data_IF_349000747823
#
_entry.id   IF_349000747823
#
_cell.length_a   1.000
_cell.length_b   1.000
_cell.length_c   1.000
_cell.angle_alpha   90.00
_cell.angle_beta   90.00
_cell.angle_gamma   90.00
#
_symmetry.space_group_name_H-M   'P 1'
#
loop_
_entity.id
_entity.type
_entity.pdbx_description
1 polymer ?
#
# COMPACT_ATOMS: atom_id res chain seq x y z
N UNK A 1 -10.71 5.89 13.10
CA UNK A 1 -10.96 5.70 11.43
C UNK A 1 -9.95 7.36 11.52
N UNK A 2 -9.43 7.42 10.71
CA UNK A 2 -8.72 7.71 10.03
C UNK A 2 -10.05 9.78 9.37
N UNK A 3 -10.09 10.64 9.95
CA UNK A 3 -11.49 11.28 8.94
C UNK A 3 -11.26 11.43 7.16
N UNK A 4 -11.72 10.12 6.82
CA UNK A 4 -11.73 10.39 5.34
C UNK A 4 -12.32 11.31 4.63
N UNK A 5 -10.92 12.40 3.98
CA UNK A 5 -12.04 13.70 2.97
C UNK A 5 -12.94 12.79 2.07
N UNK A 6 -13.90 13.91 1.74
CA UNK A 6 -14.79 13.97 0.94
C UNK A 6 -14.68 13.97 -0.53
N UNK A 7 -14.81 13.56 -1.51
CA UNK A 7 -14.33 13.35 -3.09
C UNK A 7 -15.25 14.48 -3.31
N UNK A 8 -14.46 15.79 -4.35
CA UNK A 8 -14.77 16.23 -5.19
C UNK A 8 -15.61 15.93 -6.10
N UNK A 9 -16.61 16.66 -7.00
CA UNK A 9 -17.18 15.53 -8.35
C UNK A 9 -16.13 15.57 -9.47
N UNK A 10 -15.06 16.30 -9.37
CA UNK A 10 -13.72 15.93 -10.20
C UNK A 10 -13.04 14.56 -9.96
N UNK A 11 -13.42 14.26 -8.39
CA UNK A 11 -12.08 12.90 -8.32
C UNK A 11 -13.15 12.11 -8.71
N UNK A 12 -15.06 12.04 -8.68
CA UNK A 12 -15.93 11.29 -8.85
C UNK A 12 -15.71 10.91 -10.41
N UNK A 13 -15.87 12.06 -11.08
CA UNK A 13 -15.68 11.55 -12.50
C UNK A 13 -14.57 10.72 -13.08
N UNK A 14 -13.13 10.94 -12.46
CA UNK A 14 -11.46 10.59 -12.84
C UNK A 14 -12.23 9.20 -12.57
N UNK A 15 -12.84 8.77 -11.11
CA UNK A 15 -13.13 7.27 -10.87
C UNK A 15 -14.16 6.56 -11.94
N UNK A 16 -14.80 7.07 -12.39
CA UNK A 16 -15.51 6.85 -13.24
C UNK A 16 -14.76 6.29 -14.38
N UNK A 17 -14.49 7.47 -15.15
CA UNK A 17 -13.56 6.88 -16.20
C UNK A 17 -12.19 5.97 -16.06
N UNK A 18 -11.32 5.66 -15.24
CA UNK A 18 -10.63 5.03 -14.65
C UNK A 18 -11.40 3.51 -14.80
N UNK A 19 -12.47 3.42 -14.03
CA UNK A 19 -12.75 2.23 -14.21
C UNK A 19 -13.60 1.90 -15.42
N UNK A 20 -14.15 3.11 -16.10
CA UNK A 20 -14.66 2.50 -17.26
C UNK A 20 -13.83 1.67 -18.40
N UNK A 21 -12.58 2.44 -17.68
CA UNK A 21 -11.29 2.03 -19.21
C UNK A 21 -10.58 0.73 -18.58
N UNK A 22 -11.31 0.04 -17.50
CA UNK A 22 -10.58 -0.49 -16.93
C UNK A 22 -11.22 -2.03 -16.62
N UNK A 23 -12.83 -1.84 -17.16
CA UNK A 23 -13.30 -2.99 -17.03
C UNK A 23 -13.13 -4.31 -17.89
N UNK A 24 -12.14 -4.19 -18.80
CA UNK A 24 -11.67 -5.18 -19.90
C UNK A 24 -10.38 -5.33 -19.06
N UNK A 25 -9.92 -5.03 -18.26
CA UNK A 25 -7.90 -5.65 -18.09
C UNK A 25 -8.42 -6.86 -18.00
N UNK A 26 -8.97 -7.73 -17.23
CA UNK A 26 -9.12 -9.14 -16.99
C UNK A 26 -7.95 -9.51 -16.59
N UNK A 27 -7.33 -10.34 -17.08
CA UNK A 27 -5.33 -11.07 -17.02
C UNK A 27 -4.53 -9.99 -17.04
N UNK A 28 -4.86 -8.91 -17.92
CA UNK A 28 -4.00 -7.78 -17.56
C UNK A 28 -3.45 -7.18 -15.78
N UNK A 29 -4.07 -7.71 -14.94
CA UNK A 29 -4.40 -6.87 -13.95
C UNK A 29 -2.66 -8.25 -13.46
N UNK A 30 -3.14 -9.25 -13.56
CA UNK A 30 -1.91 -9.85 -13.59
C UNK A 30 -0.70 -9.96 -13.71
N UNK A 31 -0.35 -8.62 -14.64
CA UNK A 31 0.79 -8.28 -14.86
C UNK A 31 1.16 -6.81 -14.42
N UNK A 32 0.40 -6.25 -13.16
CA UNK A 32 0.38 -4.85 -12.98
C UNK A 32 1.13 -5.14 -11.18
N UNK A 33 2.44 -4.33 -11.18
CA UNK A 33 2.78 -4.51 -9.91
C UNK A 33 2.63 -3.26 -8.88
N UNK A 34 2.00 -3.29 -7.99
CA UNK A 34 1.29 -2.39 -7.14
C UNK A 34 2.27 -1.65 -6.20
N UNK A 35 2.63 -0.55 -6.25
CA UNK A 35 3.69 0.13 -4.72
C UNK A 35 3.06 1.17 -3.96
N UNK A 36 2.88 0.92 -3.08
CA UNK A 36 2.73 2.44 -1.86
C UNK A 36 3.26 2.27 -0.63
N UNK A 37 3.47 3.22 0.05
CA UNK A 37 4.43 3.68 1.00
C UNK A 37 3.11 3.45 2.34
N UNK A 38 3.93 2.93 3.60
CA UNK A 38 3.09 3.14 4.92
C UNK A 38 3.82 3.53 6.30
N UNK A 39 3.65 3.86 6.96
CA UNK A 39 3.90 4.80 8.21
C UNK A 39 3.50 3.51 9.35
N UNK A 40 4.78 3.15 9.99
CA UNK A 40 4.63 1.96 11.75
C UNK A 40 4.87 2.70 12.71
N UNK A 41 5.01 2.87 13.20
CA UNK A 41 4.26 3.25 14.76
C UNK A 41 4.97 2.16 15.45
N UNK A 42 5.72 2.98 16.58
CA UNK A 42 5.97 2.05 18.24
C UNK A 42 5.43 1.39 18.87
N UNK A 43 4.37 2.74 18.95
CA UNK A 43 3.34 2.74 20.02
C UNK A 43 1.94 1.41 19.22
N UNK A 44 1.85 1.70 17.99
CA UNK A 44 0.66 0.42 17.52
C UNK A 44 -0.09 1.23 16.44
N UNK A 45 -0.87 0.91 16.00
CA UNK A 45 -1.29 0.93 14.63
C UNK A 45 -2.05 2.66 14.64
N UNK A 46 -2.12 3.06 13.62
CA UNK A 46 -2.77 4.55 13.98
C UNK A 46 -4.49 4.45 14.11
N UNK A 47 -4.93 4.55 14.82
CA UNK A 47 -6.63 4.97 15.36
C UNK A 47 -7.23 3.57 15.84
N UNK A 48 -6.40 2.40 16.48
CA UNK A 48 -6.95 1.09 16.71
C UNK A 48 -6.38 1.28 18.41
N UNK A 49 -7.26 2.34 19.09
CA UNK A 49 -7.11 2.23 20.18
C UNK A 49 -7.88 1.74 21.25
N UNK A 50 -8.60 0.82 20.74
CA UNK A 50 -9.88 0.07 20.65
C UNK A 50 -9.70 -1.11 21.06
N UNK A 51 -9.76 -1.81 22.15
CA UNK A 51 -9.84 -3.50 22.00
C UNK A 51 -10.97 -4.05 22.81
N UNK A 52 -11.50 -5.11 22.65
CA UNK A 52 -12.47 -5.94 23.30
C UNK A 52 -11.51 -6.43 24.80
N UNK A 53 -12.10 -5.51 25.81
CA UNK A 53 -11.59 -6.29 26.99
C UNK A 53 -12.88 -7.33 27.69
N UNK A 54 -12.61 -8.24 27.97
CA UNK A 54 -13.35 -9.93 29.06
C UNK A 54 -13.05 -9.25 30.02
N UNK A 55 -13.98 -9.09 31.09
CA UNK A 55 -14.25 -8.19 32.38
C UNK A 55 -13.63 -9.05 33.66
N UNK A 56 -13.59 -10.25 32.68
CA UNK A 56 -12.71 -11.51 33.59
C UNK A 56 -11.41 -11.31 34.07
N UNK A 57 -10.82 -10.56 32.85
CA UNK A 57 -9.31 -10.29 33.01
C UNK A 57 -8.72 -9.13 33.60
N UNK A 58 -7.42 -8.95 34.06
CA UNK A 58 -7.28 -7.62 34.09
C UNK A 58 -7.10 -7.00 33.03
N UNK A 59 -7.27 -5.30 32.85
CA UNK A 59 -7.10 -4.62 31.57
C UNK A 59 -6.25 -4.51 31.01
N UNK A 60 -5.82 -4.42 29.80
CA UNK A 60 -4.91 -4.71 28.67
C UNK A 60 -4.34 -2.67 29.11
N UNK A 61 -3.27 -2.15 29.19
CA UNK A 61 -2.98 -0.99 29.77
C UNK A 61 -1.97 -0.65 28.00
N UNK A 62 -2.45 0.42 27.21
CA UNK A 62 -1.54 0.73 26.10
C UNK A 62 -0.65 1.56 26.65
N UNK A 63 0.31 2.35 26.81
CA UNK A 63 1.24 3.59 26.69
C UNK A 63 0.89 4.03 25.65
N UNK A 64 0.66 5.07 25.73
CA UNK A 64 1.10 6.09 24.48
C UNK A 64 2.31 6.99 25.37
N UNK A 65 3.23 6.99 24.35
CA UNK A 65 4.07 8.11 25.02
C UNK A 65 3.80 9.63 24.54
N UNK A 66 4.17 10.23 26.13
CA UNK A 66 3.92 11.58 25.90
C UNK A 66 4.72 12.40 24.38
N UNK A 67 5.69 12.00 23.75
CA UNK A 67 6.62 12.71 22.75
C UNK A 67 6.95 11.20 22.10
N UNK A 68 6.26 11.21 20.53
CA UNK A 68 6.20 10.27 19.97
C UNK A 68 6.94 9.08 19.87
N UNK A 69 6.88 7.75 20.36
CA UNK A 69 7.61 6.93 20.12
C UNK A 69 8.53 6.47 19.00
N UNK A 70 8.29 7.03 17.88
CA UNK A 70 9.38 6.63 16.69
C UNK A 70 8.41 5.46 16.12
N UNK A 71 8.90 6.01 14.03
CA UNK A 71 7.85 5.47 13.32
C UNK A 71 9.14 4.91 12.51
N UNK A 72 8.62 4.00 11.41
CA UNK A 72 9.43 3.61 10.21
C UNK A 72 8.52 3.67 8.92
N UNK A 73 9.02 4.40 8.23
CA UNK A 73 8.29 4.49 6.71
C UNK A 73 8.80 3.27 5.75
N UNK A 74 7.93 2.38 5.10
CA UNK A 74 8.12 1.19 4.70
C UNK A 74 7.86 1.32 3.25
N UNK A 75 8.28 1.01 2.33
CA UNK A 75 7.76 1.50 0.60
C UNK A 75 7.78 -0.42 0.59
N UNK A 76 6.57 -0.81 -0.21
CA UNK A 76 7.00 -2.58 -1.00
C UNK A 76 5.83 -2.10 -2.01
N UNK A 77 6.57 -3.33 -2.60
CA UNK A 77 5.13 -3.50 -4.28
C UNK A 77 5.21 -5.10 -3.81
N UNK A 78 3.68 -5.30 -4.93
CA UNK A 78 3.36 -6.48 -4.69
C UNK A 78 2.45 -7.05 -6.56
N UNK A 79 2.29 -8.16 -6.87
CA UNK A 79 1.96 -8.04 -7.98
C UNK A 79 1.36 -10.08 -7.96
N UNK A 80 0.63 -10.01 -8.99
CA UNK A 80 0.07 -11.55 -8.71
C UNK A 80 1.15 -12.50 -8.54
N UNK A 81 2.34 -12.78 -9.49
CA UNK A 81 3.04 -13.82 -8.98
C UNK A 81 4.31 -13.48 -7.98
N UNK A 82 3.94 -12.46 -7.14
CA UNK A 82 4.75 -12.57 -5.89
C UNK A 82 4.43 -10.92 -5.51
N UNK A 83 5.94 -10.73 -4.62
CA UNK A 83 6.00 -9.91 -3.81
C UNK A 83 7.98 -9.64 -3.36
N UNK A 84 7.49 -8.04 -3.57
CA UNK A 84 9.05 -7.14 -4.00
C UNK A 84 9.76 -7.14 -2.50
N UNK A 85 11.06 -7.05 -2.18
CA UNK A 85 11.60 -6.51 -0.99
C UNK A 85 10.98 -5.35 -0.33
N UNK A 86 11.11 -5.35 0.87
CA UNK A 86 10.71 -4.15 1.68
C UNK A 86 11.96 -3.28 1.72
N UNK A 87 11.12 -1.76 1.23
CA UNK A 87 12.56 -0.59 1.61
C UNK A 87 11.83 -0.44 2.94
N UNK A 88 13.21 -0.34 3.85
CA UNK A 88 12.96 0.67 5.23
C UNK A 88 13.32 2.44 4.48
N UNK A 89 12.56 3.11 5.00
CA UNK A 89 12.90 4.50 4.18
C UNK A 89 13.55 5.34 5.06
N UNK A 90 14.86 5.95 5.39
CA UNK A 90 14.98 6.65 5.91
C UNK A 90 14.47 8.38 5.52
N UNK A 91 14.13 8.76 6.71
CA UNK A 91 14.04 10.69 6.51
C UNK A 91 13.05 10.96 5.84
N UNK A 92 12.80 12.68 5.70
CA UNK A 92 11.93 13.23 4.56
C UNK A 92 12.10 12.05 3.23
N UNK A 93 11.26 11.65 2.55
CA UNK A 93 11.59 11.39 1.12
C UNK A 93 10.96 12.57 0.19
N UNK A 94 12.02 12.13 -0.91
CA UNK A 94 12.03 13.48 -2.14
C UNK A 94 12.15 12.74 -3.12
N UNK A 95 11.95 13.32 -4.26
CA UNK A 95 11.84 12.98 -5.82
C UNK A 95 13.15 11.68 -6.19
N UNK A 96 14.73 12.34 -5.66
CA UNK A 96 15.97 11.41 -6.15
C UNK A 96 16.01 10.27 -5.09
N UNK A 97 15.32 10.68 -3.97
CA UNK A 97 15.28 9.36 -2.89
C UNK A 97 14.74 8.57 -3.15
N UNK A 98 13.38 8.69 -3.90
CA UNK A 98 12.14 7.95 -4.81
C UNK A 98 12.73 7.13 -5.61
N UNK A 99 13.40 8.19 -6.54
CA UNK A 99 14.09 7.07 -7.85
C UNK A 99 14.72 6.09 -7.29
N UNK A 100 15.99 6.82 -6.29
CA UNK A 100 16.86 5.56 -5.75
C UNK A 100 15.94 4.08 -5.10
N UNK A 101 14.83 4.49 -4.61
CA UNK A 101 14.26 3.18 -3.86
C UNK A 101 13.95 2.19 -4.27
N UNK A 102 13.45 2.25 -5.60
CA UNK A 102 12.85 2.17 -6.75
C UNK A 102 14.02 1.31 -7.77
N UNK A 103 15.38 1.72 -7.96
CA UNK A 103 16.51 1.47 -8.84
C UNK A 103 17.04 0.25 -7.73
N UNK A 104 17.10 0.22 -6.29
CA UNK A 104 17.85 -0.41 -5.32
C UNK A 104 16.60 -1.92 -5.19
N UNK A 105 15.51 -1.13 -4.73
CA UNK A 105 14.52 -2.16 -4.45
C UNK A 105 13.35 -3.37 -5.10
N UNK A 106 12.68 -1.89 -6.42
CA UNK A 106 11.76 -2.46 -7.28
C UNK A 106 12.27 -2.98 -8.17
N UNK A 107 13.04 -2.19 -9.05
CA UNK A 107 13.40 -2.74 -10.43
C UNK A 107 14.36 -4.29 -10.68
N UNK A 108 14.97 -4.24 -9.84
CA UNK A 108 15.48 -5.73 -9.90
C UNK A 108 14.75 -7.18 -9.46
N UNK A 109 13.44 -6.70 -8.71
CA UNK A 109 12.96 -8.22 -8.54
C UNK A 109 11.58 -7.62 -9.59
N UNK A 110 10.91 -6.07 -9.78
CA UNK A 110 10.27 -6.79 -10.85
C UNK A 110 10.25 -6.97 -12.67
N UNK A 111 11.15 -7.13 -12.86
CA UNK A 111 11.86 -7.95 -14.45
C UNK A 111 11.77 -9.50 -13.74
N UNK A 112 12.00 -9.91 -12.67
CA UNK A 112 12.01 -11.15 -12.42
C UNK A 112 10.83 -12.07 -11.95
N UNK A 113 9.87 -10.92 -11.24
CA UNK A 113 8.66 -11.41 -11.05
C UNK A 113 7.28 -11.27 -12.01
N UNK A 114 7.12 -10.24 -12.89
CA UNK A 114 6.26 -10.04 -14.16
C UNK A 114 6.56 -10.29 -14.57
N UNK A 115 7.79 -10.35 -15.49
CA UNK A 115 8.55 -11.13 -16.93
C UNK A 115 8.04 -9.52 -17.84
N UNK A 116 8.33 -9.37 -19.28
CA UNK A 116 8.79 -9.10 -19.92
C UNK A 116 7.58 -7.77 -20.44
N UNK A 117 6.46 -7.77 -20.33
CA UNK A 117 5.66 -6.88 -20.36
C UNK A 117 4.27 -6.47 -19.02
N UNK A 118 4.93 -5.34 -18.16
CA UNK A 118 4.30 -5.45 -17.06
C UNK A 118 3.93 -3.58 -16.76
N UNK A 119 3.27 -3.35 -15.87
CA UNK A 119 2.64 -1.85 -15.33
C UNK A 119 3.19 -1.47 -14.05
N UNK A 120 3.33 -0.35 -13.68
CA UNK A 120 3.48 -0.11 -12.75
C UNK A 120 2.95 0.83 -12.10
N UNK A 121 2.43 0.29 -11.32
CA UNK A 121 1.57 1.63 -10.17
C UNK A 121 1.92 1.97 -8.83
N UNK A 122 1.90 3.02 -9.06
CA UNK A 122 2.30 4.09 -7.55
C UNK A 122 1.18 4.72 -7.60
N UNK A 123 0.96 5.76 -6.51
CA UNK A 123 0.00 7.22 -6.28
C UNK A 123 0.55 7.73 -6.82
N UNK A 124 -0.49 9.01 -6.99
CA UNK A 124 0.06 10.68 -7.06
C UNK A 124 0.36 11.54 -6.43
N UNK A 125 0.82 11.05 -5.31
CA UNK A 125 1.90 11.86 -4.48
C UNK A 125 2.48 12.88 -4.56
N UNK A 126 2.69 14.03 -4.04
CA UNK A 126 3.43 14.84 -5.17
C UNK A 126 5.13 14.99 -5.27
N UNK A 127 5.53 13.96 -4.30
CA UNK A 127 6.88 13.26 -4.72
C UNK A 127 7.31 11.98 -5.96
N UNK A 128 6.02 11.96 -6.44
CA UNK A 128 5.63 10.88 -7.29
C UNK A 128 5.59 11.38 -8.70
N UNK A 129 5.32 12.87 -8.81
CA UNK A 129 4.82 13.15 -9.91
C UNK A 129 5.74 14.56 -10.82
N UNK A 130 6.65 14.31 -10.07
CA UNK A 130 8.18 14.61 -10.82
C UNK A 130 8.63 14.32 -11.60
N UNK A 131 9.41 15.64 -12.99
CA UNK A 131 9.53 15.33 -14.49
C UNK A 131 10.86 14.44 -14.22
N UNK A 132 11.75 14.50 -13.28
CA UNK A 132 13.01 13.11 -13.40
C UNK A 132 12.39 12.00 -12.51
N UNK A 133 11.65 12.08 -12.09
CA UNK A 133 11.28 10.40 -11.92
C UNK A 133 10.10 9.78 -13.26
N UNK A 134 9.27 10.65 -13.97
CA UNK A 134 8.84 10.41 -14.89
C UNK A 134 9.94 9.79 -16.47
N UNK A 135 11.25 10.64 -16.42
CA UNK A 135 12.32 10.67 -17.24
C UNK A 135 12.29 9.40 -16.80
N UNK A 136 13.08 8.85 -15.41
CA UNK A 136 13.63 7.70 -15.15
C UNK A 136 12.62 6.49 -15.67
N UNK A 137 11.33 6.39 -15.16
CA UNK A 137 10.54 5.64 -15.43
C UNK A 137 10.53 4.77 -16.94
N UNK A 138 10.07 6.21 -17.66
CA UNK A 138 10.42 5.55 -19.52
C UNK A 138 11.80 5.54 -19.63
N UNK A 139 12.97 6.06 -19.38
CA UNK A 139 14.36 5.29 -19.64
C UNK A 139 14.64 3.64 -19.32
N UNK A 140 13.75 3.22 -18.34
CA UNK A 140 13.61 2.23 -17.94
C UNK A 140 12.60 1.31 -18.73
N UNK A 141 12.09 2.08 -19.98
CA UNK A 141 10.91 1.43 -20.34
C UNK A 141 9.66 0.77 -19.84
N UNK A 142 9.36 1.38 -18.52
CA UNK A 142 8.19 0.58 -17.53
C UNK A 142 6.95 1.56 -17.92
N UNK A 143 6.09 0.69 -18.09
CA UNK A 143 4.89 1.45 -18.53
C UNK A 143 4.02 1.76 -16.78
N UNK A 144 3.35 3.01 -16.97
CA UNK A 144 2.74 3.56 -15.50
C UNK A 144 1.43 3.45 -15.69
N UNK A 145 0.77 2.66 -15.28
CA UNK A 145 -0.51 2.61 -14.87
C UNK A 145 -1.10 3.65 -14.21
N UNK A 146 -2.56 4.54 -15.01
CA UNK A 146 -3.39 5.22 -14.73
C UNK A 146 -3.94 4.92 -13.57
N UNK A 147 -3.66 6.20 -13.00
CA UNK A 147 -4.61 5.95 -11.77
C UNK A 147 -5.44 6.92 -10.74
N UNK A 148 -6.83 6.93 -10.62
CA UNK A 148 -7.69 8.05 -10.25
C UNK A 148 -6.91 8.51 -9.06
N UNK A 149 -7.48 10.07 -8.82
CA UNK A 149 -6.41 10.48 -7.21
C UNK A 149 -7.22 10.28 -6.27
N UNK A 150 -7.51 10.40 -4.83
CA UNK A 150 -7.61 9.77 -3.66
C UNK A 150 -8.40 8.22 -4.05
N UNK A 151 -7.80 7.04 -4.17
CA UNK A 151 -8.45 6.16 -4.70
C UNK A 151 -7.98 5.02 -3.68
N UNK A 152 -7.90 4.96 -2.21
CA UNK A 152 -6.80 4.22 -1.81
C UNK A 152 -7.95 2.73 -1.28
N UNK A 153 -9.03 3.07 -1.83
CA UNK A 153 -9.77 1.88 -1.46
C UNK A 153 -9.83 0.82 -3.14
N UNK A 154 -8.78 1.40 -4.17
CA UNK A 154 -8.48 0.51 -5.48
C UNK A 154 -7.63 -0.15 -5.50
N UNK A 155 -6.13 0.08 -4.32
CA UNK A 155 -5.01 -0.30 -4.28
C UNK A 155 -4.90 -1.35 -3.06
N UNK A 156 -4.72 -2.18 -3.55
CA UNK A 156 -5.30 -3.32 -3.57
C UNK A 156 -3.99 -3.90 -2.09
N UNK A 157 -2.41 -3.38 -1.97
CA UNK A 157 -1.89 -3.27 -1.23
C UNK A 157 -2.25 -2.79 0.22
N UNK A 158 -3.02 -1.40 0.13
CA UNK A 158 -3.93 -1.14 1.48
C UNK A 158 -4.53 -2.43 1.92
N UNK A 159 -5.01 -3.12 1.75
CA UNK A 159 -5.55 -4.62 2.35
C UNK A 159 -4.24 -5.30 2.73
N UNK A 160 -3.35 -5.46 2.22
CA UNK A 160 -2.09 -6.10 2.76
C UNK A 160 -1.47 -5.60 4.05
N UNK A 161 -1.19 -4.41 4.01
CA UNK A 161 -1.03 -3.21 4.73
C UNK A 161 -1.65 -3.31 6.14
N UNK A 162 -3.47 -3.87 6.08
CA UNK A 162 -4.55 -4.18 6.68
C UNK A 162 -3.82 -5.39 7.59
N UNK A 163 -3.81 -6.20 7.00
CA UNK A 163 -3.24 -7.88 6.88
C UNK A 163 -1.92 -7.93 8.31
N UNK A 164 -0.89 -7.29 7.66
CA UNK A 164 0.37 -7.32 8.25
C UNK A 164 -0.17 -6.24 9.59
N UNK A 165 -0.69 -5.30 9.42
CA UNK A 165 -0.58 -4.54 10.69
C UNK A 165 -1.58 -5.33 11.81
N UNK A 166 -2.27 -6.30 11.54
CA UNK A 166 -2.92 -6.77 13.01
C UNK A 166 -2.01 -8.11 13.21
N UNK A 167 -1.26 -8.62 11.96
CA UNK A 167 0.08 -9.56 12.53
C UNK A 167 1.20 -8.89 13.37
N UNK A 168 1.82 -7.66 13.05
CA UNK A 168 2.89 -6.84 13.49
C UNK A 168 2.49 -6.37 14.55
N UNK A 169 1.12 -5.82 15.27
CA UNK A 169 0.45 -5.54 16.67
C UNK A 169 -0.24 -6.31 17.25
N UNK A 170 -0.25 -7.76 16.79
CA UNK A 170 -1.12 -8.89 17.50
C UNK A 170 -0.83 -8.63 19.25
N UNK A 171 -1.92 -8.76 19.68
CA UNK A 171 -2.43 -8.87 20.88
C UNK A 171 -1.97 -7.83 21.88
N UNK A 172 -2.37 -6.91 21.01
CA UNK A 172 -1.82 -5.03 21.73
C UNK A 172 -0.15 -4.92 21.45
N UNK A 173 0.16 -5.58 20.84
CA UNK A 173 2.06 -5.54 20.63
C UNK A 173 2.71 -3.95 20.26
N UNK A 174 3.53 -3.60 20.99
CA UNK A 174 3.97 -2.17 21.27
C UNK A 174 5.63 -2.66 21.13
N UNK A 175 6.26 -1.53 20.54
CA UNK A 175 7.53 -1.64 20.01
C UNK A 175 8.36 -1.07 21.16
N UNK A 176 9.76 -1.33 22.02
CA UNK A 176 10.78 -0.26 22.25
C UNK A 176 11.73 0.30 21.76
N UNK A 177 11.97 -0.71 20.10
CA UNK A 177 13.03 -0.09 19.50
C UNK A 177 12.38 -0.26 18.11
N UNK A 178 12.80 1.04 16.79
CA UNK A 178 12.99 0.87 15.56
C UNK A 178 13.05 -0.64 15.12
N UNK A 179 14.16 -1.23 15.72
CA UNK A 179 15.22 -2.34 14.94
C UNK A 179 13.73 -3.43 15.28
N UNK A 180 13.61 -3.90 16.27
CA UNK A 180 12.28 -4.83 16.57
C UNK A 180 11.29 -4.51 16.00
N UNK A 181 10.43 -3.57 15.61
CA UNK A 181 9.57 -3.14 14.81
C UNK A 181 9.80 -3.59 13.27
N UNK A 182 11.49 -3.41 12.80
CA UNK A 182 11.35 -3.59 11.67
C UNK A 182 11.18 -4.92 11.36
N UNK A 183 12.18 -5.43 12.30
CA UNK A 183 12.08 -7.26 12.16
C UNK A 183 10.66 -8.14 12.24
N UNK A 184 9.72 -7.45 13.08
CA UNK A 184 8.58 -7.75 13.17
C UNK A 184 7.33 -7.44 11.81
N UNK A 185 7.85 -6.18 10.90
CA UNK A 185 7.31 -5.92 9.94
C UNK A 185 7.74 -7.11 8.65
N UNK A 186 8.83 -7.34 8.86
CA UNK A 186 9.49 -7.96 7.71
C UNK A 186 8.82 -9.75 8.01
N UNK A 187 9.38 -9.68 9.27
CA UNK A 187 8.32 -11.41 9.81
C UNK A 187 7.02 -11.55 9.29
N UNK A 188 6.06 -10.02 9.48
CA UNK A 188 4.85 -10.15 8.79
C UNK A 188 4.72 -10.26 7.72
N UNK A 189 5.44 -9.30 6.55
CA UNK A 189 5.46 -9.61 5.18
C UNK A 189 6.12 -10.69 4.57
N UNK A 190 6.90 -11.17 4.63
CA UNK A 190 7.86 -12.56 4.06
C UNK A 190 6.64 -13.67 4.71
N UNK A 191 5.46 -14.01 5.46
CA UNK A 191 5.13 -15.24 6.09
C UNK A 191 3.48 -14.80 5.20
N UNK A 192 3.26 -13.49 4.51
CA UNK A 192 2.49 -13.56 3.52
C UNK A 192 2.48 -14.68 2.91
N UNK A 193 1.01 -15.07 2.90
CA UNK A 193 0.50 -16.39 1.76
C UNK A 193 0.45 -16.06 0.30
N UNK A 194 0.95 -16.35 -0.47
CA UNK A 194 0.76 -15.92 -2.02
C UNK A 194 -0.65 -15.92 -2.36
N UNK A 195 -1.21 -16.92 -1.99
CA UNK A 195 -2.63 -16.74 -2.41
C UNK A 195 -3.78 -15.39 -1.65
N UNK A 196 -3.34 -15.16 -0.98
CA UNK A 196 -3.96 -13.71 -0.51
C UNK A 196 -3.89 -12.47 -1.07
N UNK A 197 -2.45 -12.33 -2.05
CA UNK A 197 -1.81 -11.46 -2.85
C UNK A 197 -2.52 -11.58 -4.65
N UNK A 198 -2.71 -12.99 -4.78
CA UNK A 198 -3.35 -13.40 -5.95
C UNK A 198 -4.57 -12.91 -6.00
N UNK A 199 -5.43 -13.40 -4.71
CA UNK A 199 -7.12 -13.03 -4.41
C UNK A 199 -7.09 -11.41 -4.40
N UNK A 200 -6.30 -10.69 -4.18
CA UNK A 200 -6.44 -9.04 -3.82
C UNK A 200 -6.23 -8.70 -5.60
N UNK A 201 -5.38 -9.29 -6.05
CA UNK A 201 -5.26 -8.98 -7.51
C UNK A 201 -6.22 -9.02 -8.57
N UNK A 202 -7.22 -10.65 -8.61
CA UNK A 202 -8.06 -10.92 -8.88
C UNK A 202 -9.18 -9.84 -8.65
N UNK A 203 -9.44 -9.30 -7.36
CA UNK A 203 -10.83 -8.73 -7.03
C UNK A 203 -10.48 -7.10 -7.51
N UNK A 204 -9.66 -6.65 -8.24
CA UNK A 204 -9.61 -5.37 -9.04
C UNK A 204 -10.60 -5.43 -10.44
N UNK A 205 -10.61 -6.21 -10.88
CA UNK A 205 -12.33 -5.69 -11.97
C UNK A 205 -13.21 -6.15 -11.23
N UNK A 206 -13.84 -6.65 -10.30
CA UNK A 206 -14.40 -6.11 -9.25
C UNK A 206 -14.74 -4.74 -8.17
N UNK A 207 -13.71 -4.48 -8.45
CA UNK A 207 -13.69 -2.91 -7.58
C UNK A 207 -14.19 -2.25 -8.64
N UNK A 208 -13.24 -2.50 -9.77
CA UNK A 208 -13.39 -0.92 -11.11
C UNK A 208 -15.44 -1.34 -11.65
N UNK A 209 -15.77 -2.72 -11.33
CA UNK A 209 -17.46 -2.83 -11.48
C UNK A 209 -18.44 -1.95 -10.43
N UNK A 210 -17.91 -1.71 -9.18
CA UNK A 210 -17.92 -1.41 -8.08
C UNK A 210 -18.24 -0.23 -8.12
N UNK A 211 -16.91 0.34 -8.65
CA UNK A 211 -17.11 1.93 -8.81
C UNK A 211 -17.86 2.60 -9.28
N UNK A 212 -18.50 1.94 -10.78
CA UNK A 212 -19.28 2.01 -11.81
C UNK A 212 -21.00 2.03 -11.37
N UNK A 213 -21.10 0.86 -10.34
CA UNK A 213 -22.28 1.18 -9.54
C UNK A 213 -22.56 1.89 -8.80
N UNK A 214 -21.50 2.25 -7.75
CA UNK A 214 -21.36 3.16 -6.60
C UNK A 214 -21.29 4.67 -7.30
N UNK A 215 -21.74 4.59 -8.42
CA UNK A 215 -21.20 5.81 -9.36
C UNK A 215 -19.96 7.06 -8.85
N UNK A 216 -18.78 5.96 -8.94
CA UNK A 216 -17.85 6.82 -8.85
C UNK A 216 -17.09 6.89 -7.12
N UNK A 217 -17.89 6.36 -5.98
CA UNK A 217 -17.71 7.09 -5.10
C UNK A 217 -17.11 5.76 -4.09
N UNK A 218 -16.65 6.55 -2.91
CA UNK A 218 -15.57 5.28 -2.36
C UNK A 218 -16.17 4.05 -1.90
N UNK A 219 -15.31 2.89 -2.39
CA UNK A 219 -15.72 1.69 -1.89
C UNK A 219 -15.73 1.56 -0.38
N UNK A 220 -16.44 0.08 0.41
CA UNK A 220 -16.14 -0.71 1.27
C UNK A 220 -15.31 -1.26 0.91
N UNK A 221 -13.96 -1.22 1.48
CA UNK A 221 -12.32 -2.16 1.03
C UNK A 221 -12.16 -3.02 2.25
#
# INVERSE_FOLDING_TARGET
>A
MARRLPLSNLHISKRLQWARNHMSYDDKWMAVLFNDEKEWNLDGPDGNIKYWHDLRKEPSSFFSRQNGGGSVMVSAAFGFNGKVGLAFLDDRQNSPKYIETLENHLMPFAENIEGGNWEYHHDNAPIHTSNAKKNYLSSKNVTVLEWPPMSPDLNPIENVWCIMSRKVYENGGQFYSVNALKAAIESAWYKEEPEILQTLIMSLEKRAYDVILNNGKTLNY
#
